data_IF_481776694959
#
_entry.id   IF_481776694959
#
_cell.length_a   1.000
_cell.length_b   1.000
_cell.length_c   1.000
_cell.angle_alpha   90.00
_cell.angle_beta   90.00
_cell.angle_gamma   90.00
#
_symmetry.space_group_name_H-M   'P 1'
#
loop_
_entity.id
_entity.type
_entity.pdbx_description
1 polymer ?
#
# COMPACT_ATOMS: atom_id res chain seq x y z
N UNK A 1 14.40 -11.08 -16.17
CA UNK A 1 14.53 -11.82 -16.80
C UNK A 1 13.85 -13.24 -16.90
N UNK A 2 13.04 -13.63 -16.96
CA UNK A 2 12.45 -14.48 -16.50
C UNK A 2 11.97 -16.00 -17.33
N UNK A 3 13.44 -17.08 -17.01
CA UNK A 3 13.03 -18.67 -17.82
C UNK A 3 12.18 -19.14 -17.31
N UNK A 4 11.50 -19.79 -17.92
CA UNK A 4 10.68 -21.12 -17.12
C UNK A 4 11.40 -22.04 -17.07
N UNK A 5 12.65 -21.95 -16.87
CA UNK A 5 13.87 -22.95 -15.93
C UNK A 5 13.26 -23.51 -14.34
N UNK A 6 12.34 -22.26 -13.68
CA UNK A 6 12.32 -22.65 -12.18
C UNK A 6 11.00 -23.20 -11.65
N UNK A 7 10.15 -22.91 -12.79
CA UNK A 7 8.51 -23.99 -12.54
C UNK A 7 8.54 -25.23 -12.37
N UNK A 8 9.63 -26.03 -13.52
CA UNK A 8 10.14 -27.13 -13.45
C UNK A 8 10.10 -27.87 -12.17
N UNK A 9 10.59 -27.16 -10.68
CA UNK A 9 11.19 -27.44 -9.57
C UNK A 9 9.99 -28.69 -9.42
N UNK A 10 9.18 -28.22 -9.34
CA UNK A 10 7.21 -29.25 -9.03
C UNK A 10 6.71 -29.40 -9.73
N UNK A 11 7.10 -29.26 -10.95
CA UNK A 11 6.34 -29.81 -12.31
C UNK A 11 7.19 -31.35 -12.69
N UNK A 12 8.32 -31.19 -12.43
CA UNK A 12 9.16 -32.16 -12.60
C UNK A 12 9.37 -33.87 -11.71
N UNK A 13 7.57 -33.79 -10.98
CA UNK A 13 7.47 -34.75 -10.49
C UNK A 13 6.18 -35.89 -11.13
N UNK A 14 5.40 -35.54 -11.76
CA UNK A 14 4.23 -35.90 -12.59
C UNK A 14 4.64 -36.70 -14.09
N UNK A 15 5.57 -35.36 -14.65
CA UNK A 15 5.80 -36.04 -16.00
C UNK A 15 7.07 -37.02 -16.62
N UNK A 16 7.78 -37.60 -15.49
CA UNK A 16 8.76 -38.51 -15.26
C UNK A 16 7.99 -39.84 -15.20
N UNK A 17 6.69 -40.53 -15.50
CA UNK A 17 6.64 -41.81 -15.86
C UNK A 17 5.87 -42.06 -16.92
N UNK A 18 6.21 -41.63 -18.15
CA UNK A 18 6.15 -42.38 -19.63
C UNK A 18 6.79 -44.10 -19.55
N UNK A 19 7.14 -44.11 -18.52
CA UNK A 19 7.82 -45.50 -17.82
C UNK A 19 6.48 -46.00 -17.30
N UNK A 20 5.04 -45.44 -17.01
CA UNK A 20 4.05 -46.43 -16.54
C UNK A 20 2.98 -47.45 -17.40
N UNK A 21 3.43 -46.85 -18.85
CA UNK A 21 2.73 -47.07 -19.96
C UNK A 21 3.15 -47.41 -21.00
N UNK A 22 4.55 -46.90 -21.24
CA UNK A 22 5.43 -47.35 -22.97
C UNK A 22 4.89 -45.96 -24.08
N UNK A 23 3.94 -45.37 -23.42
CA UNK A 23 3.24 -44.20 -24.89
C UNK A 23 4.41 -43.03 -24.60
N UNK A 24 4.94 -43.12 -25.95
CA UNK A 24 5.93 -42.36 -26.55
C UNK A 24 4.92 -41.38 -26.94
N UNK A 25 5.63 -39.60 -26.23
CA UNK A 25 5.04 -38.20 -27.07
C UNK A 25 5.73 -38.01 -28.48
N UNK A 26 4.86 -37.88 -29.45
CA UNK A 26 5.62 -37.69 -30.67
C UNK A 26 5.62 -36.19 -31.31
N UNK A 27 4.62 -35.61 -30.35
CA UNK A 27 4.31 -34.07 -30.56
C UNK A 27 3.95 -33.16 -29.22
N UNK A 28 4.77 -31.96 -29.40
CA UNK A 28 3.84 -31.32 -28.43
C UNK A 28 3.27 -29.85 -29.04
N UNK A 29 2.42 -29.23 -28.54
CA UNK A 29 2.18 -27.82 -29.00
C UNK A 29 1.84 -27.02 -27.52
N UNK A 30 2.51 -25.87 -27.68
CA UNK A 30 2.57 -24.38 -26.99
C UNK A 30 1.77 -23.48 -27.04
N UNK A 31 0.77 -22.89 -26.11
CA UNK A 31 0.31 -21.39 -26.67
C UNK A 31 0.70 -20.85 -25.18
N UNK A 32 1.64 -19.79 -25.25
CA UNK A 32 1.92 -19.09 -24.00
C UNK A 32 1.00 -17.97 -23.37
N UNK A 33 -0.60 -18.17 -24.46
CA UNK A 33 -1.11 -16.56 -23.70
C UNK A 33 -0.99 -15.89 -24.02
N UNK A 34 0.45 -15.21 -25.04
CA UNK A 34 0.80 -14.01 -25.43
C UNK A 34 0.64 -13.85 -26.94
N UNK A 35 0.14 -14.89 -27.07
CA UNK A 35 0.02 -14.99 -29.11
C UNK A 35 1.03 -15.86 -30.04
N UNK A 36 2.18 -16.00 -28.69
CA UNK A 36 3.05 -16.91 -29.36
C UNK A 36 3.41 -18.35 -28.74
N UNK A 37 3.99 -19.41 -29.86
CA UNK A 37 3.78 -20.70 -29.55
C UNK A 37 4.76 -21.48 -29.70
N UNK A 38 4.49 -22.97 -29.75
CA UNK A 38 6.05 -23.61 -29.84
C UNK A 38 6.02 -25.24 -29.97
N UNK A 39 6.85 -26.41 -30.70
CA UNK A 39 6.68 -27.03 -31.10
C UNK A 39 7.69 -27.73 -30.03
N UNK A 40 8.95 -27.14 -29.20
CA UNK A 40 9.34 -27.74 -28.86
C UNK A 40 8.81 -28.48 -27.40
N UNK A 41 9.85 -29.64 -27.14
CA UNK A 41 9.50 -30.28 -25.74
C UNK A 41 9.49 -29.89 -24.49
N UNK A 42 10.41 -28.87 -24.47
CA UNK A 42 10.69 -28.33 -23.34
C UNK A 42 11.30 -26.32 -24.17
N UNK A 43 10.15 -25.73 -24.39
CA UNK A 43 10.64 -23.99 -24.67
C UNK A 43 11.09 -23.56 -23.83
N UNK A 44 11.80 -22.54 -23.79
CA UNK A 44 12.25 -21.57 -22.97
C UNK A 44 11.12 -20.03 -23.70
N UNK A 45 10.57 -19.81 -22.86
CA UNK A 45 9.86 -18.50 -23.26
C UNK A 45 9.91 -17.28 -21.97
N UNK A 46 9.82 -15.93 -22.75
CA UNK A 46 9.92 -15.01 -22.16
C UNK A 46 8.77 -13.60 -22.27
N UNK A 47 7.95 -13.26 -21.40
CA UNK A 47 7.03 -12.57 -21.81
C UNK A 47 7.73 -11.32 -21.22
N UNK A 48 7.51 -9.98 -22.80
CA UNK A 48 7.57 -8.94 -22.72
C UNK A 48 6.97 -7.67 -21.97
N UNK A 49 5.90 -8.56 -21.64
CA UNK A 49 4.98 -7.35 -20.72
C UNK A 49 4.22 -7.87 -19.55
N UNK A 50 4.54 -7.26 -18.21
CA UNK A 50 3.54 -7.29 -17.48
C UNK A 50 1.95 -8.33 -17.32
N UNK A 51 1.52 -9.36 -17.06
CA UNK A 51 0.40 -9.82 -17.12
C UNK A 51 0.30 -11.11 -16.56
N UNK A 52 -1.62 -11.75 -16.43
CA UNK A 52 -1.59 -12.81 -16.22
C UNK A 52 -1.58 -13.79 -17.58
N UNK A 53 -0.59 -14.80 -17.89
CA UNK A 53 -0.66 -15.56 -19.41
C UNK A 53 -1.41 -16.89 -18.80
N UNK A 54 -2.53 -17.54 -19.73
CA UNK A 54 -2.60 -18.83 -19.39
C UNK A 54 -1.82 -19.49 -20.68
N UNK A 55 -1.13 -20.52 -20.17
CA UNK A 55 0.09 -20.88 -21.01
C UNK A 55 -0.95 -22.45 -20.67
N UNK A 56 -0.99 -23.05 -22.32
CA UNK A 56 -1.88 -24.11 -22.75
C UNK A 56 -0.49 -25.28 -23.27
N UNK A 57 -0.28 -26.57 -22.41
CA UNK A 57 0.39 -27.42 -23.52
C UNK A 57 -0.66 -28.59 -23.94
N UNK A 58 -0.47 -28.59 -25.38
CA UNK A 58 -1.24 -29.71 -25.64
C UNK A 58 0.21 -30.97 -26.05
N UNK A 59 -0.14 -32.28 -26.22
CA UNK A 59 0.74 -33.51 -25.85
C UNK A 59 0.21 -34.34 -26.89
N UNK A 60 0.58 -34.94 -27.92
CA UNK A 60 0.49 -35.95 -28.98
C UNK A 60 1.26 -36.91 -29.40
N UNK A 61 0.17 -38.17 -29.84
CA UNK A 61 0.92 -39.16 -29.91
C UNK A 61 0.60 -40.00 -31.04
N UNK A 62 0.94 -39.80 -32.33
CA UNK A 62 0.53 -40.44 -33.41
C UNK A 62 -0.29 -39.78 -34.23
N UNK A 63 -0.33 -37.84 -33.93
CA UNK A 63 -1.29 -37.03 -34.17
C UNK A 63 -2.35 -36.50 -33.60
N UNK A 64 -2.50 -38.01 -32.41
CA UNK A 64 -4.19 -37.64 -31.81
C UNK A 64 -4.00 -37.10 -30.07
N UNK A 65 -4.42 -36.09 -30.21
CA UNK A 65 -4.42 -35.41 -28.97
C UNK A 65 -4.55 -36.04 -27.37
N UNK A 66 -3.55 -36.22 -26.67
CA UNK A 66 -3.25 -37.75 -25.73
C UNK A 66 -3.16 -36.62 -24.42
N UNK A 67 -2.43 -35.20 -24.38
CA UNK A 67 -2.77 -34.56 -23.19
C UNK A 67 -2.80 -33.20 -23.23
N UNK A 68 -3.80 -32.86 -22.48
CA UNK A 68 -3.55 -31.31 -22.51
C UNK A 68 -3.82 -30.67 -21.35
N UNK A 69 -2.76 -29.67 -20.92
CA UNK A 69 -2.88 -28.83 -19.55
C UNK A 69 -2.92 -27.24 -19.57
N UNK A 70 -3.48 -27.14 -18.85
CA UNK A 70 -3.23 -25.16 -18.67
C UNK A 70 -2.64 -25.08 -17.54
N UNK A 71 -2.26 -23.51 -17.32
CA UNK A 71 -1.84 -22.97 -16.09
C UNK A 71 -1.19 -21.47 -16.28
N UNK A 72 -1.61 -20.95 -15.36
CA UNK A 72 -1.21 -19.28 -15.17
C UNK A 72 -0.36 -18.67 -14.93
N UNK A 73 0.69 -18.06 -15.69
CA UNK A 73 2.34 -17.45 -15.29
C UNK A 73 1.96 -15.71 -14.77
N UNK A 74 1.94 -15.60 -14.02
CA UNK A 74 2.81 -14.17 -13.24
C UNK A 74 3.66 -13.83 -13.11
N UNK A 75 3.72 -12.61 -14.70
CA UNK A 75 4.19 -11.95 -15.20
C UNK A 75 4.38 -10.45 -14.50
N UNK A 76 3.72 -10.29 -13.65
CA UNK A 76 3.50 -8.96 -12.97
C UNK A 76 4.22 -9.11 -11.46
N UNK A 77 4.25 -9.82 -10.55
CA UNK A 77 5.16 -9.77 -9.60
C UNK A 77 6.39 -9.38 -10.10
N UNK A 78 6.72 -10.43 -10.63
CA UNK A 78 8.53 -10.56 -11.21
C UNK A 78 8.91 -9.09 -12.10
N UNK A 79 7.77 -7.80 -12.32
CA UNK A 79 8.06 -6.78 -12.25
C UNK A 79 8.27 -5.64 -11.85
N UNK A 80 7.86 -6.10 -10.62
CA UNK A 80 7.77 -5.15 -9.41
C UNK A 80 9.15 -4.81 -8.95
N UNK A 81 9.91 -4.08 -8.49
CA UNK A 81 10.94 -4.07 -7.75
C UNK A 81 11.19 -4.14 -6.87
N UNK A 82 10.30 -2.80 -6.50
CA UNK A 82 9.89 -2.21 -4.89
C UNK A 82 8.63 -1.82 -5.38
N UNK A 83 7.41 -2.08 -3.64
CA UNK A 83 6.64 -1.44 -3.60
C UNK A 83 6.67 -1.08 -2.39
N UNK A 84 6.39 -0.50 -1.59
CA UNK A 84 6.46 0.96 -0.26
C UNK A 84 5.69 1.33 -0.53
N UNK A 85 5.20 1.93 1.59
CA UNK A 85 4.78 2.79 2.06
C UNK A 85 5.40 3.49 2.09
N UNK A 86 4.56 5.13 1.82
CA UNK A 86 5.71 6.47 2.23
C UNK A 86 5.01 7.10 3.15
N UNK A 87 5.21 7.69 3.95
CA UNK A 87 4.86 8.78 4.60
C UNK A 87 5.09 9.06 6.41
N UNK A 88 4.57 9.78 7.16
CA UNK A 88 5.19 9.66 8.56
C UNK A 88 4.79 8.40 9.41
N UNK A 89 6.05 8.16 10.44
CA UNK A 89 5.62 7.24 10.97
C UNK A 89 5.81 7.67 11.93
N UNK A 90 5.44 8.63 12.37
CA UNK A 90 5.20 9.85 14.04
C UNK A 90 4.09 10.41 13.38
N UNK A 91 3.53 10.88 14.28
CA UNK A 91 2.15 12.00 14.98
C UNK A 91 1.97 12.61 15.90
N UNK A 92 1.30 13.22 15.93
CA UNK A 92 0.36 13.53 17.31
C UNK A 92 -1.01 13.73 16.92
N UNK A 93 -1.93 12.75 17.91
CA UNK A 93 -3.27 13.21 18.54
C UNK A 93 -3.53 14.48 17.64
N UNK A 94 -5.21 14.20 16.77
CA UNK A 94 -5.65 14.89 16.14
C UNK A 94 -5.06 15.45 14.84
N UNK A 95 -3.54 15.58 14.38
CA UNK A 95 -3.11 15.36 13.27
C UNK A 95 -3.83 14.73 11.88
N UNK A 96 -3.69 15.40 10.79
CA UNK A 96 -3.93 14.46 10.21
C UNK A 96 -3.14 13.69 9.00
N UNK A 97 -3.11 12.57 8.90
CA UNK A 97 -1.92 11.48 8.34
C UNK A 97 -2.64 11.41 7.31
N UNK A 98 -0.94 11.28 6.11
CA UNK A 98 -1.43 10.79 4.84
C UNK A 98 -0.45 9.41 4.23
N UNK A 99 -0.53 8.41 3.75
CA UNK A 99 0.25 7.44 3.33
C UNK A 99 -0.02 7.48 1.99
N UNK A 100 1.09 6.96 1.06
CA UNK A 100 1.18 7.00 -0.31
C UNK A 100 1.93 5.88 -0.87
N UNK A 101 1.46 4.99 -1.96
CA UNK A 101 2.08 3.86 -2.29
C UNK A 101 3.06 4.17 -3.09
N UNK A 102 4.36 3.56 -2.85
CA UNK A 102 5.03 4.01 -3.71
C UNK A 102 5.79 2.25 -4.35
N UNK A 103 5.98 2.46 -6.38
CA UNK A 103 6.17 1.42 -6.87
C UNK A 103 7.11 1.77 -8.15
N UNK A 104 8.18 1.08 -8.11
CA UNK A 104 9.05 0.74 -8.88
C UNK A 104 9.32 -0.32 -9.60
N UNK A 105 9.16 0.05 -11.06
CA UNK A 105 8.64 -1.32 -11.78
C UNK A 105 9.85 -1.50 -12.96
N UNK A 106 10.12 -2.51 -13.35
CA UNK A 106 10.82 -2.91 -14.72
C UNK A 106 10.61 -2.56 -16.26
N UNK A 107 9.18 -2.15 -15.41
CA UNK A 107 8.09 -2.46 -16.97
C UNK A 107 6.92 -1.74 -16.35
N UNK A 108 6.28 -0.44 -17.30
CA UNK A 108 5.38 -0.01 -17.69
C UNK A 108 4.09 -0.90 -16.71
N UNK A 109 3.72 -0.41 -15.65
CA UNK A 109 2.44 -1.36 -15.06
C UNK A 109 1.83 -0.22 -13.84
N UNK A 110 0.43 -0.40 -13.94
CA UNK A 110 -0.61 -0.11 -12.99
C UNK A 110 -1.06 -1.06 -12.24
N UNK A 111 -1.29 -0.89 -11.15
CA UNK A 111 -1.83 -1.03 -9.91
C UNK A 111 -3.23 -0.47 -9.43
N UNK A 112 -4.12 -1.25 -8.91
CA UNK A 112 -4.74 -0.67 -7.79
C UNK A 112 -4.40 -0.86 -6.46
N UNK A 113 -4.81 0.21 -5.34
CA UNK A 113 -4.40 -0.40 -4.00
C UNK A 113 -5.71 -0.43 -3.09
N UNK A 114 -5.45 -1.21 -2.05
CA UNK A 114 -6.33 -1.53 -1.10
C UNK A 114 -5.41 -1.33 0.39
N UNK A 115 -5.56 -0.64 1.12
CA UNK A 115 -4.90 -0.13 2.40
C UNK A 115 -5.98 -0.49 3.62
N UNK A 116 -5.26 -1.19 4.29
CA UNK A 116 -5.85 -2.08 5.64
C UNK A 116 -5.65 -1.44 7.09
N UNK A 117 -6.28 -0.68 7.44
CA UNK A 117 -5.80 -0.29 8.72
C UNK A 117 -5.58 -1.32 10.16
N UNK A 118 -5.14 -1.09 11.05
CA UNK A 118 -5.15 -1.93 12.02
C UNK A 118 -6.13 -2.84 12.46
N UNK A 119 -7.17 -2.16 12.99
CA UNK A 119 -8.67 -2.90 12.88
C UNK A 119 -9.59 -3.67 11.33
N UNK A 120 -8.48 -4.11 10.43
CA UNK A 120 -8.93 -4.82 9.36
C UNK A 120 -9.57 -3.90 8.72
N UNK A 121 -10.25 -2.41 8.26
CA UNK A 121 -10.79 -1.93 7.45
C UNK A 121 -9.99 -1.65 6.38
N UNK A 122 -10.53 -2.03 5.34
CA UNK A 122 -10.05 -1.53 3.89
C UNK A 122 -10.42 -0.18 3.55
N UNK A 123 -9.80 0.15 2.44
CA UNK A 123 -9.52 1.52 2.04
C UNK A 123 -9.22 1.42 0.38
N UNK A 124 -9.98 1.88 -0.71
CA UNK A 124 -9.45 1.81 -2.25
C UNK A 124 -8.46 3.07 -2.19
N UNK A 125 -7.69 3.34 -3.05
CA UNK A 125 -7.03 4.51 -3.59
C UNK A 125 -5.38 4.40 -3.37
N UNK A 126 -4.87 5.65 -4.29
CA UNK A 126 -3.33 5.69 -3.98
C UNK A 126 -3.02 6.35 -2.78
N UNK A 127 -3.82 6.89 -1.88
CA UNK A 127 -3.39 7.42 -0.81
C UNK A 127 -4.79 6.69 0.50
N UNK A 128 -4.09 6.94 1.30
CA UNK A 128 -4.68 6.43 2.53
C UNK A 128 -4.32 7.94 3.35
N UNK A 129 -5.61 8.62 4.27
CA UNK A 129 -5.55 9.46 4.78
C UNK A 129 -6.73 9.44 5.87
N UNK A 130 -6.47 9.91 6.99
CA UNK A 130 -6.96 9.71 8.46
C UNK A 130 -6.81 10.65 9.58
N UNK A 131 -7.69 11.22 10.70
CA UNK A 131 -6.94 11.83 12.15
C UNK A 131 -7.21 10.79 12.97
N UNK A 132 -6.72 10.51 14.14
CA UNK A 132 -7.06 9.88 15.08
C UNK A 132 -7.12 10.67 16.90
N UNK A 133 -7.82 9.78 17.61
CA UNK A 133 -7.62 10.52 19.12
C UNK A 133 -6.95 9.40 19.54
N UNK A 134 -6.50 8.31 19.37
CA UNK A 134 -6.01 6.96 19.85
C UNK A 134 -4.63 7.28 20.11
N UNK A 135 -4.02 7.43 20.90
CA UNK A 135 -2.47 6.75 21.09
C UNK A 135 -1.98 5.58 21.12
N UNK A 136 -0.84 5.26 20.60
CA UNK A 136 -0.17 4.35 20.66
C UNK A 136 0.48 3.87 19.32
N UNK A 137 0.69 2.51 19.19
CA UNK A 137 1.71 2.27 17.76
C UNK A 137 0.88 1.30 17.22
N UNK A 138 0.36 1.56 15.41
CA UNK A 138 -0.24 0.81 14.57
C UNK A 138 0.64 0.48 13.46
N UNK A 139 -0.28 -0.65 12.84
CA UNK A 139 0.03 -1.39 11.91
C UNK A 139 -0.94 -0.42 10.58
N UNK A 140 -0.16 -0.25 9.57
CA UNK A 140 -0.45 -0.30 8.33
C UNK A 140 -0.47 -0.99 7.01
N UNK A 141 -1.27 -1.42 6.71
CA UNK A 141 -0.85 -2.43 5.29
C UNK A 141 -1.34 -1.68 4.18
N UNK A 142 -0.74 -2.18 2.47
CA UNK A 142 -1.05 -2.00 1.56
C UNK A 142 -1.61 -3.28 0.51
N UNK A 143 -1.92 -3.14 -0.46
CA UNK A 143 -1.92 -4.37 -1.14
C UNK A 143 -2.35 -3.74 -2.51
N UNK A 144 -1.23 -4.23 -3.48
CA UNK A 144 -1.34 -3.72 -5.04
C UNK A 144 -1.99 -5.35 -5.92
N UNK A 145 -2.77 -4.46 -6.80
CA UNK A 145 -3.50 -5.42 -7.29
C UNK A 145 -3.90 -5.14 -8.98
N UNK A 146 -3.35 -6.44 -10.09
CA UNK A 146 -3.42 -6.44 -11.37
C UNK A 146 -4.95 -7.16 -11.61
N UNK A 147 -5.02 -6.14 -12.19
CA UNK A 147 -6.88 -6.83 -12.93
C UNK A 147 -7.39 -7.77 -11.81
N UNK A 148 -7.24 -7.13 -10.77
CA UNK A 148 -8.43 -7.89 -9.42
C UNK A 148 -7.32 -8.96 -8.89
N UNK A 149 -6.13 -9.27 -8.86
CA UNK A 149 -5.15 -10.21 -8.95
C UNK A 149 -4.48 -9.31 -8.00
N UNK A 150 -4.54 -9.81 -6.30
CA UNK A 150 -2.93 -9.43 -4.95
C UNK A 150 -1.75 -9.65 -5.78
N UNK A 151 -0.91 -8.78 -6.46
CA UNK A 151 0.67 -8.83 -6.62
C UNK A 151 1.82 -8.61 -5.58
N UNK A 152 1.43 -7.91 -4.64
CA UNK A 152 2.60 -6.87 -3.94
C UNK A 152 1.57 -6.66 -2.64
N UNK A 153 2.61 -6.63 -1.47
CA UNK A 153 1.43 -5.80 -0.31
C UNK A 153 2.59 -5.35 0.64
N UNK A 154 3.02 -4.25 1.31
CA UNK A 154 3.69 -3.64 2.25
C UNK A 154 3.16 -3.78 3.53
N UNK A 155 3.82 -3.63 4.47
CA UNK A 155 3.50 -3.05 6.36
C UNK A 155 4.35 -2.12 6.78
N UNK A 156 3.64 -0.99 7.41
CA UNK A 156 4.56 -0.31 8.08
C UNK A 156 3.66 0.07 9.44
N UNK A 157 4.64 0.21 10.38
CA UNK A 157 4.37 0.86 11.97
C UNK A 157 4.37 2.29 12.05
N UNK A 158 3.34 2.81 13.03
CA UNK A 158 3.55 3.94 12.80
C UNK A 158 3.06 4.57 14.45
N UNK A 159 3.52 5.54 15.00
CA UNK A 159 3.24 6.11 16.49
C UNK A 159 2.63 7.68 16.12
N UNK A 160 1.15 7.56 17.30
CA UNK A 160 0.69 8.23 17.31
C UNK A 160 0.88 8.78 18.99
N UNK A 161 1.69 9.79 19.47
CA UNK A 161 1.43 10.80 20.35
C UNK A 161 0.90 11.77 20.76
N UNK A 162 0.35 11.98 22.06
CA UNK A 162 -0.64 12.65 22.70
C UNK A 162 -0.21 14.42 21.99
N UNK A 163 -1.52 14.72 22.08
CA UNK A 163 -0.82 16.26 21.23
C UNK A 163 -0.17 16.95 22.44
N UNK A 164 0.43 18.36 22.11
CA UNK A 164 1.09 19.10 23.06
C UNK A 164 0.23 19.63 23.92
N UNK A 165 -0.43 19.56 25.12
CA UNK A 165 -1.13 20.57 26.19
C UNK A 165 -0.16 21.51 26.48
N UNK A 166 0.08 23.04 25.70
CA UNK A 166 -0.30 23.66 26.15
C UNK A 166 -0.72 24.20 27.08
N UNK A 167 -0.81 24.48 28.60
CA UNK A 167 -1.34 25.00 29.06
C UNK A 167 -1.76 26.48 28.75
N UNK A 168 -3.07 26.65 28.85
CA UNK A 168 -3.57 27.69 28.76
C UNK A 168 -3.62 28.49 30.10
N UNK A 169 -2.91 29.54 29.50
CA UNK A 169 -2.58 30.43 30.52
C UNK A 169 -4.27 29.97 31.48
N UNK A 170 -4.40 29.69 32.34
CA UNK A 170 -5.82 29.97 33.62
C UNK A 170 -5.47 31.61 33.53
N UNK A 171 -6.46 32.56 33.42
CA UNK A 171 -6.96 34.11 33.69
C UNK A 171 -7.45 33.60 34.68
N UNK A 172 -6.69 33.58 36.30
CA UNK A 172 -7.78 33.85 37.54
C UNK A 172 -8.98 34.61 37.28
N UNK A 173 -9.96 34.09 37.77
CA UNK A 173 -11.17 34.24 38.36
C UNK A 173 -11.27 35.09 39.01
N UNK A 174 -11.08 36.39 38.95
CA UNK A 174 -10.98 37.12 40.57
C UNK A 174 -12.56 37.08 40.75
N UNK A 175 -12.52 36.81 41.91
CA UNK A 175 -14.04 37.01 42.46
C UNK A 175 -14.07 38.40 43.24
N UNK A 176 -14.29 39.66 42.62
CA UNK A 176 -14.78 40.71 43.22
C UNK A 176 -15.68 41.77 42.70
N UNK A 177 -17.28 41.22 43.14
CA UNK A 177 -18.26 41.85 42.89
C UNK A 177 -18.95 42.19 44.06
N UNK A 178 -18.14 43.05 45.54
CA UNK A 178 -19.10 43.57 46.21
C UNK A 178 -18.70 45.16 46.52
N UNK A 179 -19.47 46.05 47.20
CA UNK A 179 -19.47 47.04 47.45
C UNK A 179 -19.83 48.23 46.29
N UNK A 180 -20.69 49.00 46.05
CA UNK A 180 -20.99 50.26 45.51
C UNK A 180 -20.94 51.55 46.60
N UNK A 181 -20.56 52.68 46.42
CA UNK A 181 -20.27 54.19 46.62
C UNK A 181 -19.29 54.44 47.40
N UNK A 182 -19.02 55.44 46.97
CA UNK A 182 -18.62 57.06 47.67
C UNK A 182 -17.75 57.60 46.63
N UNK A 183 -18.52 59.45 46.70
CA UNK A 183 -18.41 60.19 45.68
C UNK A 183 -16.67 60.89 45.52
N UNK A 184 -17.00 61.45 44.27
CA UNK A 184 -15.59 62.48 43.71
C UNK A 184 -15.76 63.78 43.45
N UNK A 185 -15.63 64.27 44.61
CA UNK A 185 -15.73 66.14 44.16
C UNK A 185 -14.22 66.74 44.51
N UNK A 186 -14.01 68.09 43.92
CA UNK A 186 -12.91 68.16 42.95
C UNK A 186 -11.78 68.33 43.18
N UNK A 187 -10.56 68.26 42.07
CA UNK A 187 -9.56 68.09 41.80
C UNK A 187 -9.08 69.97 42.00
N UNK A 188 -8.10 70.17 43.22
CA UNK A 188 -7.39 71.41 43.91
C UNK A 188 -5.93 71.35 42.60
N UNK A 189 -6.57 72.87 41.88
CA UNK A 189 -5.50 72.95 40.82
C UNK A 189 -4.81 74.23 41.59
N UNK A 190 -3.85 74.41 42.26
CA UNK A 190 -2.44 75.58 42.79
C UNK A 190 -2.22 76.33 41.56
N UNK A 191 -2.50 77.87 42.03
CA UNK A 191 -2.07 78.76 41.36
C UNK A 191 -2.03 80.10 42.24
N UNK A 192 -0.33 80.11 42.59
CA UNK A 192 0.60 81.21 42.86
C UNK A 192 0.06 82.78 42.60
N UNK A 193 0.19 83.62 43.32
CA UNK A 193 0.69 84.59 44.15
C UNK A 193 -0.16 86.06 43.04
N UNK A 194 -0.53 86.56 44.27
CA UNK A 194 0.22 87.97 44.46
C UNK A 194 -0.45 88.91 45.54
N UNK A 195 0.43 89.45 46.51
CA UNK A 195 -0.08 90.83 47.55
C UNK A 195 -0.73 92.59 46.84
N UNK A 196 -1.48 92.14 47.71
CA UNK A 196 -1.14 93.77 48.01
C UNK A 196 -2.10 94.34 48.77
N UNK A 197 -2.05 95.38 50.08
CA UNK A 197 -2.32 95.62 50.78
C UNK A 197 -3.83 95.36 51.64
#
# INVERSE_FOLDING_TARGET
>A
MYTIKRWLGYLTILAFSSTLYGIEITDYQWDFGDGTTSSEANPNHVYQQPGFYQVTLNAFVNEKLSYSKQHVIDAVSPAIKQFSILGKNNTKVGERVSFSAELETTKPLQLSYIWTNHEGIEHSGNQYTFTTDKVGSFELSVSGFFEGRKVTTDMLSYTVTAADTTPSPTTPKDKAQQGSLFWILPALFILVLRRKQ
#
